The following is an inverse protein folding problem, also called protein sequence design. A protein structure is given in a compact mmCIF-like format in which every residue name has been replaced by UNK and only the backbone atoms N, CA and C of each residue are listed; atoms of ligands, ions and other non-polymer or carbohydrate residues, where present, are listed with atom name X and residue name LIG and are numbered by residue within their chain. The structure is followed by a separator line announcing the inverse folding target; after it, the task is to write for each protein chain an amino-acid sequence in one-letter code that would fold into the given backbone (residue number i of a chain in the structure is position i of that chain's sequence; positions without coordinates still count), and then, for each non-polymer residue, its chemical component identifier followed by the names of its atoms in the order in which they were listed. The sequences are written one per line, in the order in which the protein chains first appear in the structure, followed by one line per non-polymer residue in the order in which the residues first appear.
data_IF_328922848694
#
_entry.id   IF_328922848694
#
_cell.length_a   1.000
_cell.length_b   1.000
_cell.length_c   1.000
_cell.angle_alpha   90.00
_cell.angle_beta   90.00
_cell.angle_gamma   90.00
#
_symmetry.space_group_name_H-M   'P 1'
#
loop_
_entity.id
_entity.type
_entity.pdbx_description
1 polymer ?
#
# COMPACT_ATOMS: atom_id res chain seq x y z
N UNK A 1 2.90 2.39 -19.59
CA UNK A 1 1.91 2.90 -19.31
C UNK A 1 1.33 2.89 -17.89
N UNK A 2 1.00 4.23 -17.40
CA UNK A 2 0.06 4.72 -16.23
C UNK A 2 -1.26 3.78 -16.11
N UNK A 3 -1.23 3.11 -14.82
CA UNK A 3 -2.66 2.88 -15.11
C UNK A 3 -3.82 3.84 -14.56
N UNK A 4 -4.87 3.42 -14.86
CA UNK A 4 -6.09 4.61 -14.40
C UNK A 4 -6.26 3.98 -13.16
N UNK A 5 -6.96 5.69 -12.87
CA UNK A 5 -7.66 5.53 -11.37
C UNK A 5 -8.60 4.63 -11.40
N UNK A 6 -8.68 3.74 -9.94
CA UNK A 6 -9.35 2.46 -9.58
C UNK A 6 -10.64 3.07 -8.68
N UNK A 7 -11.77 2.69 -8.28
CA UNK A 7 -12.49 2.66 -6.96
C UNK A 7 -12.59 1.26 -6.11
N UNK A 8 -12.02 1.02 -5.45
CA UNK A 8 -11.92 -0.28 -4.40
C UNK A 8 -12.51 -0.60 -3.21
N UNK A 9 -13.93 -0.78 -3.30
CA UNK A 9 -14.58 -0.60 -1.98
C UNK A 9 -14.74 0.52 -1.10
N UNK A 10 -15.12 2.01 -1.99
CA UNK A 10 -14.88 3.14 -1.72
C UNK A 10 -13.85 4.19 -1.79
N UNK A 11 -12.83 3.18 -1.99
CA UNK A 11 -11.55 3.83 -1.83
C UNK A 11 -11.14 3.99 -3.23
N UNK A 12 -10.44 5.70 -3.59
CA UNK A 12 -10.01 6.12 -4.86
C UNK A 12 -8.31 5.29 -4.74
N UNK A 13 -7.96 5.04 -5.70
CA UNK A 13 -6.82 4.16 -6.22
C UNK A 13 -5.92 4.66 -7.42
N UNK A 14 -4.82 5.41 -6.61
CA UNK A 14 -3.82 6.04 -8.00
C UNK A 14 -2.88 5.32 -8.05
N UNK A 15 -2.92 4.70 -8.92
CA UNK A 15 -1.79 3.81 -9.52
C UNK A 15 -0.33 4.26 -10.89
N UNK A 16 0.75 4.73 -10.22
CA UNK A 16 1.64 5.28 -11.28
C UNK A 16 1.47 4.24 -12.41
N UNK A 17 1.44 2.85 -12.38
CA UNK A 17 1.74 1.61 -13.69
C UNK A 17 1.14 0.87 -13.31
N UNK A 18 0.68 0.02 -14.67
CA UNK A 18 0.01 -0.96 -14.62
C UNK A 18 1.43 -2.49 -14.12
N UNK A 19 0.90 -2.89 -13.23
CA UNK A 19 1.73 -4.30 -12.80
C UNK A 19 2.22 -5.02 -13.86
N UNK A 20 3.26 -5.03 -14.78
CA UNK A 20 3.88 -5.46 -15.71
C UNK A 20 5.01 -5.18 -15.81
N UNK A 21 5.89 -5.76 -16.99
CA UNK A 21 7.17 -6.02 -17.34
C UNK A 21 8.26 -5.27 -16.24
N UNK A 22 8.83 -4.01 -16.49
CA UNK A 22 10.05 -2.91 -15.65
C UNK A 22 8.98 -2.61 -13.91
N UNK A 23 7.97 -2.37 -14.32
CA UNK A 23 7.43 -1.79 -13.47
C UNK A 23 7.05 -3.16 -12.15
N UNK A 24 6.52 -4.50 -12.48
CA UNK A 24 6.51 -5.75 -11.48
C UNK A 24 7.77 -6.11 -11.28
N UNK A 25 9.34 -5.70 -12.16
CA UNK A 25 10.48 -6.09 -11.51
C UNK A 25 10.86 -5.04 -10.24
N UNK A 26 10.84 -3.52 -10.65
CA UNK A 26 11.05 -2.88 -9.77
C UNK A 26 10.60 -2.75 -8.48
N UNK A 27 9.08 -3.23 -8.49
CA UNK A 27 8.03 -3.78 -7.26
C UNK A 27 9.17 -4.82 -6.42
N UNK A 28 9.41 -5.95 -7.07
CA UNK A 28 9.71 -7.21 -7.08
C UNK A 28 11.44 -6.77 -6.11
N UNK A 29 12.36 -5.88 -7.15
CA UNK A 29 13.61 -5.62 -6.51
C UNK A 29 13.45 -5.01 -4.84
N UNK A 30 12.16 -3.99 -4.80
CA UNK A 30 12.03 -3.36 -3.75
C UNK A 30 12.04 -4.58 -2.50
N UNK A 31 11.14 -5.11 -3.12
CA UNK A 31 10.69 -6.08 -1.94
C UNK A 31 11.75 -6.91 -1.49
N UNK A 32 13.13 -7.13 -2.03
CA UNK A 32 13.95 -8.45 -1.91
C UNK A 32 15.50 -8.15 -1.92
N UNK A 33 16.00 -6.88 -2.55
CA UNK A 33 17.05 -6.44 -2.58
C UNK A 33 17.52 -5.49 -2.13
N UNK A 34 16.59 -4.55 -0.85
CA UNK A 34 16.73 -3.68 0.14
C UNK A 34 17.52 -2.44 -0.33
N UNK A 35 17.30 -1.88 -1.98
CA UNK A 35 17.80 -1.05 -2.04
C UNK A 35 17.21 0.75 -2.15
N UNK A 36 17.66 1.26 -0.82
CA UNK A 36 17.48 2.22 -0.49
C UNK A 36 16.90 3.66 -1.91
N UNK A 37 18.16 3.47 -3.04
CA UNK A 37 17.87 4.18 -3.73
C UNK A 37 16.85 4.02 -4.86
N UNK A 38 16.10 2.53 -4.78
CA UNK A 38 15.07 2.52 -5.81
C UNK A 38 13.58 2.72 -5.27
N UNK A 39 13.27 2.95 -3.70
CA UNK A 39 12.36 3.86 -3.32
C UNK A 39 12.05 5.35 -3.75
N UNK A 40 13.12 5.83 -3.88
CA UNK A 40 13.54 7.53 -4.64
C UNK A 40 13.02 7.70 -5.50
N UNK A 41 13.89 6.34 -6.41
CA UNK A 41 13.10 6.47 -7.91
C UNK A 41 11.69 5.86 -8.17
N UNK A 42 11.45 5.55 -7.52
CA UNK A 42 9.68 5.25 -7.75
C UNK A 42 8.92 6.03 -6.80
N UNK A 43 9.22 7.16 -5.89
CA UNK A 43 8.54 8.30 -5.51
C UNK A 43 8.41 9.29 -6.33
N UNK A 44 9.55 9.47 -7.03
CA UNK A 44 9.18 10.27 -8.16
C UNK A 44 8.25 10.26 -9.07
N UNK A 45 7.95 8.90 -9.66
CA UNK A 45 6.69 8.31 -10.25
C UNK A 45 5.38 8.67 -9.29
N UNK A 46 5.39 8.70 -8.34
CA UNK A 46 4.06 8.58 -7.11
C UNK A 46 4.05 10.24 -6.97
N UNK A 47 4.73 11.02 -7.05
CA UNK A 47 4.35 12.32 -6.26
C UNK A 47 3.39 13.05 -7.08
N UNK A 48 3.43 13.23 -8.38
CA UNK A 48 2.03 13.95 -9.32
C UNK A 48 1.12 13.08 -8.63
N UNK A 49 0.51 11.95 -7.85
CA UNK A 49 -0.53 11.28 -7.88
C UNK A 49 -1.20 11.68 -6.37
N UNK A 50 -0.17 12.68 -5.68
CA UNK A 50 -0.64 13.43 -4.54
C UNK A 50 -1.54 14.44 -4.86
N UNK A 51 -2.79 14.77 -4.50
CA UNK A 51 -3.78 15.73 -4.53
C UNK A 51 -3.44 16.50 -3.14
N UNK A 52 -3.83 17.59 -3.71
CA UNK A 52 -3.74 18.91 -2.51
C UNK A 52 -4.04 18.78 -1.56
N UNK A 53 -5.09 18.00 -0.96
CA UNK A 53 -5.42 17.42 0.04
C UNK A 53 -4.53 16.86 1.03
N UNK A 54 -3.55 15.92 0.49
CA UNK A 54 -2.58 14.89 1.17
C UNK A 54 -1.87 15.63 2.13
N UNK A 55 -2.30 15.57 3.33
CA UNK A 55 -1.46 16.33 4.59
C UNK A 55 -0.23 15.28 5.13
N UNK A 56 -0.87 13.66 5.22
CA UNK A 56 -0.08 13.08 5.43
C UNK A 56 -0.11 11.90 5.16
N UNK A 57 1.52 10.83 4.72
CA UNK A 57 1.01 9.70 4.28
C UNK A 57 1.19 8.67 5.21
N UNK A 58 -0.01 7.40 5.08
CA UNK A 58 0.30 6.38 6.24
C UNK A 58 0.97 5.03 5.27
N UNK A 59 1.69 4.24 5.41
CA UNK A 59 2.43 3.12 4.89
C UNK A 59 1.17 2.23 5.89
N UNK A 60 0.56 1.07 4.38
CA UNK A 60 -0.16 -0.22 4.57
C UNK A 60 1.40 -1.10 5.11
N UNK A 61 1.24 -1.00 6.97
CA UNK A 61 2.28 -2.34 7.45
C UNK A 61 1.89 -3.52 6.84
N UNK A 62 2.82 -4.55 6.31
CA UNK A 62 2.61 -5.81 5.91
C UNK A 62 2.26 -6.53 7.58
N UNK A 63 1.68 -8.05 6.88
CA UNK A 63 1.93 -8.72 7.65
C UNK A 63 2.82 -9.76 8.38
N UNK A 64 3.09 -9.49 9.69
CA UNK A 64 4.11 -9.88 10.47
C UNK A 64 5.16 -11.00 10.16
N UNK A 65 4.70 -11.96 9.64
CA UNK A 65 5.21 -13.46 9.08
C UNK A 65 5.91 -13.12 7.65
N UNK A 66 5.38 -12.01 6.35
CA UNK A 66 6.13 -11.64 5.35
C UNK A 66 7.34 -10.21 5.78
N UNK A 67 7.52 -9.85 6.99
CA UNK A 67 8.59 -8.74 7.27
C UNK A 67 9.60 -9.56 7.87
N UNK A 68 9.60 -10.57 8.82
CA UNK A 68 10.56 -11.14 8.91
C UNK A 68 11.69 -11.67 8.31
N UNK A 69 10.66 -12.09 7.24
CA UNK A 69 11.84 -12.94 5.91
C UNK A 69 12.61 -12.30 4.48
N UNK A 70 11.80 -10.74 5.29
CA UNK A 70 12.64 -9.76 4.52
C UNK A 70 13.40 -8.65 4.49
N UNK A 71 13.25 -8.51 5.82
CA UNK A 71 13.71 -6.84 6.56
C UNK A 71 13.68 -5.46 5.99
N UNK A 72 12.93 -5.39 4.96
CA UNK A 72 12.27 -3.87 4.76
C UNK A 72 10.66 -4.07 4.32
N UNK A 73 9.71 -2.80 4.61
CA UNK A 73 8.20 -2.98 4.61
C UNK A 73 8.51 -1.79 3.60
N UNK A 74 8.09 -2.26 1.61
CA UNK A 74 8.26 -1.65 0.68
C UNK A 74 7.14 -0.46 1.28
N UNK A 75 6.27 -0.35 1.62
CA UNK A 75 5.03 0.61 1.73
C UNK A 75 6.02 1.67 2.82
N UNK A 76 6.54 1.39 3.44
CA UNK A 76 7.03 2.29 4.23
C UNK A 76 8.21 3.19 3.78
N UNK A 77 8.82 2.05 3.11
CA UNK A 77 10.46 2.84 2.30
C UNK A 77 9.73 3.60 1.15
N UNK A 78 8.51 3.15 0.75
CA UNK A 78 7.94 4.69 -0.72
C UNK A 78 7.14 5.53 -0.15
N UNK A 79 6.83 5.38 1.48
CA UNK A 79 6.10 6.80 2.25
C UNK A 79 7.26 7.30 2.27
N UNK A 80 8.26 6.90 2.83
CA UNK A 80 9.76 7.64 3.74
C UNK A 80 10.25 8.61 2.34
N UNK A 81 10.37 7.86 1.10
CA UNK A 81 11.27 8.31 -0.02
C UNK A 81 9.80 9.49 -0.72
N UNK A 82 8.92 9.10 -0.99
CA UNK A 82 7.74 10.36 -1.27
C UNK A 82 7.53 11.64 -0.11
N UNK A 83 7.46 11.52 1.10
CA UNK A 83 7.52 12.08 2.12
C UNK A 83 8.30 13.54 1.91
N UNK A 84 9.94 12.88 1.84
CA UNK A 84 10.66 13.91 1.32
C UNK A 84 10.92 14.83 0.67
N UNK A 85 10.14 14.22 -0.36
CA UNK A 85 9.81 14.94 -2.10
C UNK A 85 8.94 15.86 -2.14
N UNK A 86 7.79 15.18 -1.33
CA UNK A 86 6.38 16.43 -1.02
C UNK A 86 6.33 17.29 -0.28
N UNK A 87 7.48 17.12 1.04
CA UNK A 87 7.35 17.92 2.03
C UNK A 87 6.33 17.17 3.41
N UNK A 88 5.20 16.30 3.44
CA UNK A 88 5.09 16.32 3.57
C UNK A 88 5.19 14.70 5.18
N UNK A 89 4.51 14.42 6.46
CA UNK A 89 4.51 13.25 7.13
C UNK A 89 4.25 12.22 7.22
N UNK A 90 5.10 10.89 7.23
CA UNK A 90 4.75 9.60 7.34
C UNK A 90 4.69 9.62 8.98
N UNK A 91 3.39 8.70 8.88
CA UNK A 91 2.68 8.35 10.03
C UNK A 91 2.25 7.39 10.11
N UNK A 92 2.81 6.29 11.06
CA UNK A 92 2.79 5.03 11.20
C UNK A 92 1.73 4.35 12.20
N UNK A 93 -0.11 5.21 11.54
CA UNK A 93 -0.75 5.23 12.54
C UNK A 93 -1.51 3.02 12.44
N UNK A 94 -1.46 2.75 11.43
CA UNK A 94 -1.77 0.67 11.43
C UNK A 94 -0.56 0.10 12.04
N UNK A 95 -1.68 -0.91 12.88
CA UNK A 95 -0.41 -1.86 12.94
C UNK A 95 -1.43 -3.53 12.32
N UNK A 96 -0.13 -4.07 11.54
CA UNK A 96 -1.67 -5.42 11.26
C UNK A 96 -1.46 -6.30 12.25
N UNK A 97 -2.63 -7.17 11.68
CA UNK A 97 -3.72 -7.91 13.13
C UNK A 97 -3.61 -9.19 11.92
N UNK A 98 -3.00 -9.84 12.41
CA UNK A 98 -3.74 -11.44 12.36
C UNK A 98 -5.45 -12.10 12.61
N UNK A 99 -6.18 -12.25 11.65
CA UNK A 99 -7.50 -12.53 12.18
C UNK A 99 -7.63 -14.19 10.63
N UNK A 100 -7.54 -14.87 11.56
CA UNK A 100 -7.53 -16.28 10.77
C UNK A 100 -9.25 -16.46 10.75
N UNK A 101 -9.30 -16.16 9.68
CA UNK A 101 -11.00 -16.65 9.56
C UNK A 101 -11.19 -18.14 8.72
N UNK A 102 -11.49 -19.00 9.67
CA UNK A 102 -11.34 -20.28 9.62
C UNK A 102 -13.62 -20.28 9.02
N UNK A 103 -13.26 -20.61 7.61
CA UNK A 103 -14.77 -20.86 7.15
C UNK A 103 -15.00 -22.22 7.46
N UNK A 104 -16.31 -22.63 8.37
CA UNK A 104 -16.40 -23.88 8.61
C UNK A 104 -17.37 -24.62 7.46
N UNK A 105 -16.44 -25.52 6.92
CA UNK A 105 -17.38 -26.29 5.78
C UNK A 105 -17.17 -26.39 4.15
N UNK A 106 -15.82 -25.76 4.39
CA UNK A 106 -15.07 -26.61 2.68
C UNK A 106 -13.23 -26.90 2.60
N UNK A 107 -13.42 -27.36 2.05
CA UNK A 107 -11.48 -27.90 1.80
C UNK A 107 -11.04 -26.58 1.15
N UNK A 108 -11.28 -25.57 0.72
CA UNK A 108 -10.61 -24.64 0.42
C UNK A 108 -9.58 -24.17 1.25
N UNK A 109 -7.94 -23.84 1.15
CA UNK A 109 -6.82 -23.01 2.28
C UNK A 109 -7.99 -21.91 2.89
N UNK A 110 -7.38 -22.00 4.29
CA UNK A 110 -8.15 -20.71 4.61
C UNK A 110 -7.43 -19.31 4.16
N UNK A 111 -8.47 -18.86 3.55
CA UNK A 111 -8.04 -17.05 3.16
C UNK A 111 -7.14 -16.24 4.79
N UNK A 112 -6.44 -15.96 4.59
CA UNK A 112 -5.88 -14.76 5.67
C UNK A 112 -6.24 -13.55 5.41
N UNK A 113 -7.60 -13.05 6.00
CA UNK A 113 -8.23 -11.92 5.58
C UNK A 113 -7.23 -10.44 6.34
N UNK A 114 -6.46 -9.74 5.67
CA UNK A 114 -5.96 -8.61 6.57
C UNK A 114 -6.83 -7.67 6.98
N UNK A 115 -6.34 -7.54 8.03
CA UNK A 115 -7.26 -6.54 9.47
C UNK A 115 -5.78 -5.90 10.00
N UNK A 116 -6.86 -4.22 10.17
CA UNK A 116 -5.29 -3.63 10.81
C UNK A 116 -5.99 -2.86 12.33
N UNK A 117 -5.64 -2.74 13.02
CA UNK A 117 -5.66 -1.92 14.31
C UNK A 117 -5.12 -0.66 14.44
N UNK A 118 -5.96 0.86 14.47
CA UNK A 118 -4.63 1.50 14.72
C UNK A 118 -3.55 1.45 16.11
N UNK A 119 -2.46 2.41 15.83
CA UNK A 119 -1.93 2.88 17.06
C UNK A 119 -1.43 4.33 17.46
N UNK A 120 -2.16 4.93 16.97
CA UNK A 120 -2.22 6.02 17.04
C UNK A 120 -3.31 7.16 15.90
N UNK A 121 -3.96 8.25 16.34
CA UNK A 121 -5.38 8.33 15.07
C UNK A 121 -5.05 8.70 14.13
N UNK A 122 -5.89 8.36 13.56
CA UNK A 122 -5.13 9.02 12.00
C UNK A 122 -5.40 10.18 11.47
N UNK A 123 -4.62 10.89 10.56
CA UNK A 123 -4.62 12.43 10.86
C UNK A 123 -5.22 12.87 9.52
N UNK A 124 -5.78 14.16 9.43
CA UNK A 124 -6.77 14.77 8.50
C UNK A 124 -5.59 14.78 7.33
N UNK A 125 -6.62 13.96 6.16
CA UNK A 125 -6.09 14.60 4.99
C UNK A 125 -4.21 13.22 4.62
N UNK A 126 -5.13 11.98 5.20
CA UNK A 126 -4.01 10.87 5.41
C UNK A 126 -4.06 10.00 3.63
N UNK A 127 -3.25 9.91 3.17
CA UNK A 127 -3.09 9.19 1.66
C UNK A 127 -2.40 7.80 2.07
N UNK A 128 -3.31 6.38 2.39
CA UNK A 128 -2.62 5.34 1.81
C UNK A 128 -1.60 5.04 1.35
N UNK A 129 -0.27 4.26 1.31
CA UNK A 129 0.48 3.84 0.93
C UNK A 129 0.88 2.44 0.39
N UNK A 130 0.78 1.94 -0.60
CA UNK A 130 1.10 -0.29 -0.69
C UNK A 130 2.09 0.37 -2.15
N UNK A 131 2.49 -1.10 -2.25
CA UNK A 131 3.64 -1.02 -3.14
C UNK A 131 2.90 -1.62 -4.27
N UNK A 132 2.03 -2.12 -4.21
CA UNK A 132 1.02 -3.08 -5.01
C UNK A 132 -0.60 -3.18 -4.78
N UNK A 133 -1.53 -2.66 -5.74
CA UNK A 133 -2.84 -3.11 -5.64
C UNK A 133 -2.93 -4.15 -6.69
N UNK A 134 -3.65 -5.52 -5.98
CA UNK A 134 -4.26 -6.50 -6.61
C UNK A 134 -5.70 -6.90 -6.48
N UNK A 135 -6.25 -7.33 -5.33
CA UNK A 135 -7.15 -7.27 -5.43
C UNK A 135 -7.88 -5.83 -4.57
N UNK A 136 -7.80 -5.27 -3.76
CA UNK A 136 -7.56 -4.36 -3.25
C UNK A 136 -8.28 -4.53 -1.38
N UNK A 137 -7.97 -5.73 -1.48
CA UNK A 137 -8.30 -6.43 -0.21
C UNK A 137 -7.82 -5.61 0.94
N UNK A 138 -6.37 -5.27 1.31
CA UNK A 138 -5.96 -5.06 1.84
C UNK A 138 -6.07 -3.60 1.99
N UNK A 139 -6.14 -2.75 1.60
CA UNK A 139 -6.29 -1.24 0.80
C UNK A 139 -7.74 -0.91 1.78
N UNK A 140 -8.86 -1.55 1.52
CA UNK A 140 -9.85 -1.36 1.70
C UNK A 140 -10.14 -2.02 3.22
N UNK A 141 -9.48 -3.10 4.16
CA UNK A 141 -9.27 -2.77 5.35
C UNK A 141 -8.49 -1.93 5.91
N UNK A 142 -7.39 -1.37 5.62
CA UNK A 142 -6.92 -0.32 5.76
C UNK A 142 -7.77 0.67 6.04
N UNK A 143 -8.67 1.26 4.87
CA UNK A 143 -9.59 2.52 4.64
C UNK A 143 -10.17 2.17 5.54
N UNK A 144 -10.80 1.08 6.18
CA UNK A 144 -12.06 0.96 6.70
C UNK A 144 -11.67 1.77 8.07
N UNK A 145 -10.24 1.14 8.77
CA UNK A 145 -9.68 1.26 9.92
C UNK A 145 -9.08 3.05 9.86
N UNK A 146 -8.68 3.49 9.26
CA UNK A 146 -8.31 4.44 9.02
C UNK A 146 -9.11 5.60 8.53
N UNK A 147 -10.63 5.53 7.91
CA UNK A 147 -11.08 6.27 7.47
C UNK A 147 -10.73 6.92 5.87
N UNK A 148 -9.08 6.84 5.69
CA UNK A 148 -8.93 6.84 4.78
C UNK A 148 -9.65 6.88 3.40
N UNK A 149 -9.88 7.77 2.19
CA UNK A 149 -10.61 7.50 0.65
C UNK A 149 -9.75 7.39 -0.05
N UNK A 150 -8.39 7.85 0.11
CA UNK A 150 -7.40 8.00 -0.94
C UNK A 150 -6.27 7.12 -1.02
N UNK A 151 -5.98 5.91 -2.14
CA UNK A 151 -4.64 5.27 -1.89
C UNK A 151 -3.54 5.40 -2.79
N UNK A 152 -2.25 5.63 -2.81
CA UNK A 152 -1.59 5.48 -3.50
C UNK A 152 -0.93 4.20 -3.51
N UNK A 153 -0.66 3.61 -5.16
CA UNK A 153 0.44 2.77 -5.18
C UNK A 153 1.91 2.60 -6.55
N UNK A 154 2.19 1.68 -6.40
CA UNK A 154 3.35 1.81 -7.52
C UNK A 154 2.95 1.46 -8.80
N UNK A 155 1.96 -0.21 -8.56
CA UNK A 155 1.56 -0.61 -8.90
C UNK A 155 0.16 -1.21 -9.16
N UNK A 156 -0.59 -1.18 -10.21
CA UNK A 156 -2.25 -1.92 -9.70
C UNK A 156 -1.77 -3.17 -11.20
N UNK A 157 -2.23 -3.94 -10.53
CA UNK A 157 -3.12 -5.54 -11.32
C UNK A 157 -4.72 -5.04 -12.06
N UNK A 158 -4.48 -5.01 -13.00
CA UNK A 158 -5.81 -5.00 -14.06
C UNK A 158 -6.73 -6.06 -13.11
N UNK A 159 -7.99 -5.10 -13.19
CA UNK A 159 -9.09 -5.73 -12.62
C UNK A 159 -9.03 -7.07 -13.91
N UNK A 160 -9.15 -7.88 -13.53
CA UNK A 160 -10.19 -9.15 -14.43
C UNK A 160 -11.84 -8.78 -14.48
N UNK A 161 -12.29 -8.37 -15.15
CA UNK A 161 -13.42 -8.28 -15.44
C UNK A 161 -14.52 -9.64 -15.25
#
# INVERSE_FOLDING_TARGET
MAAPDQVRGGVLVRSAFAHEGAARLLVHRLKYEAVAGMANRMAVALEPLLGVEAKALVPIPRVIARRWKYGIDPAAALATALARRAEIPVVHCLRAHFWVRRRAGTSASPRILPSFRLRVPTPVGAVLIDDVVTTGTTLVAASSTTGSRLAITFTASGSRG
#
